data_IF_037650836356
#
_entry.id   IF_037650836356
#
_cell.length_a   1.000
_cell.length_b   1.000
_cell.length_c   1.000
_cell.angle_alpha   90.00
_cell.angle_beta   90.00
_cell.angle_gamma   90.00
#
_symmetry.space_group_name_H-M   'P 1'
#
loop_
_entity.id
_entity.type
_entity.pdbx_description
1 polymer ?
#
# COMPACT_ATOMS: atom_id res chain seq x y z
N UNK A 1 -62.34 -23.24 21.42
CA UNK A 1 -62.25 -23.82 19.91
C UNK A 1 -61.98 -21.93 19.32
N UNK A 2 -60.90 -22.04 18.94
CA UNK A 2 -59.26 -22.12 18.42
C UNK A 2 -58.93 -21.35 17.04
N UNK A 3 -57.95 -20.87 17.51
CA UNK A 3 -56.70 -20.82 16.67
C UNK A 3 -56.94 -18.81 16.09
N UNK A 4 -56.36 -17.75 16.26
CA UNK A 4 -55.28 -17.47 15.20
C UNK A 4 -55.45 -16.44 14.02
N UNK A 5 -54.91 -15.37 14.18
CA UNK A 5 -53.38 -15.22 13.40
C UNK A 5 -53.13 -13.56 13.75
N UNK A 6 -51.85 -13.36 14.41
CA UNK A 6 -50.73 -11.96 14.57
C UNK A 6 -50.76 -11.68 12.85
N UNK A 7 -50.23 -10.49 12.86
CA UNK A 7 -49.54 -9.86 12.29
C UNK A 7 -49.54 -8.05 11.61
N UNK A 8 -48.99 -7.26 12.08
CA UNK A 8 -47.65 -6.44 12.28
C UNK A 8 -47.55 -5.28 11.98
N UNK A 9 -46.66 -4.44 13.28
CA UNK A 9 -47.01 -3.35 12.91
C UNK A 9 -45.46 -2.80 11.33
N UNK A 10 -45.86 -1.45 10.78
CA UNK A 10 -44.98 -0.99 9.90
C UNK A 10 -44.09 -0.81 10.62
N UNK A 11 -42.52 -1.52 10.82
CA UNK A 11 -41.37 -0.49 10.90
C UNK A 11 -41.13 0.19 10.21
N UNK A 12 -41.00 1.40 10.86
CA UNK A 12 -39.69 2.62 10.51
C UNK A 12 -38.70 1.95 10.53
N UNK A 13 -38.05 1.45 9.84
CA UNK A 13 -36.17 1.43 9.92
C UNK A 13 -35.52 2.03 9.75
N UNK A 14 -35.19 3.20 10.62
CA UNK A 14 -34.15 4.45 10.65
C UNK A 14 -32.89 3.64 10.78
N UNK A 15 -32.17 4.02 9.73
CA UNK A 15 -30.94 3.74 9.30
C UNK A 15 -29.54 4.88 10.54
N UNK A 16 -29.66 4.30 11.40
CA UNK A 16 -28.83 4.70 12.32
C UNK A 16 -27.77 5.23 12.02
N UNK A 17 -26.84 6.26 11.45
CA UNK A 17 -25.44 6.41 11.27
C UNK A 17 -24.76 6.40 12.09
N UNK A 18 -23.97 5.30 12.45
CA UNK A 18 -23.22 5.20 13.73
C UNK A 18 -21.51 5.44 13.15
N UNK A 19 -21.94 6.83 13.56
CA UNK A 19 -20.17 7.50 13.76
C UNK A 19 -19.33 6.67 14.20
N UNK A 20 -18.21 6.04 13.33
CA UNK A 20 -17.51 5.78 13.84
C UNK A 20 -16.13 6.74 14.07
N UNK A 21 -15.88 7.41 15.01
CA UNK A 21 -14.46 8.08 15.35
C UNK A 21 -13.53 7.10 15.40
N UNK A 22 -12.29 7.04 15.20
CA UNK A 22 -10.94 7.00 15.60
C UNK A 22 -10.17 5.95 14.96
N UNK A 23 -8.66 6.30 14.38
CA UNK A 23 -7.70 5.77 13.76
C UNK A 23 -6.87 7.25 13.12
N UNK A 24 -6.18 7.50 14.33
CA UNK A 24 -5.02 8.53 14.40
C UNK A 24 -4.13 8.10 14.17
N UNK A 25 -3.58 7.77 12.54
CA UNK A 25 -3.00 6.79 11.10
C UNK A 25 -1.83 8.40 11.12
N UNK A 26 -0.87 8.26 11.64
CA UNK A 26 0.28 9.33 11.05
C UNK A 26 0.78 8.17 10.60
N UNK A 27 1.32 8.65 9.22
CA UNK A 27 1.96 7.84 7.80
C UNK A 27 1.80 6.78 6.96
N UNK A 28 0.47 6.48 6.13
CA UNK A 28 0.83 5.79 4.99
C UNK A 28 -0.70 6.28 4.26
N UNK A 29 -0.27 6.61 3.43
CA UNK A 29 -1.10 6.54 2.20
C UNK A 29 -2.18 5.53 1.70
N UNK A 30 -2.84 4.89 3.09
CA UNK A 30 -3.07 2.97 2.99
C UNK A 30 -4.01 3.40 2.06
N UNK A 31 -4.13 2.90 0.62
CA UNK A 31 -5.45 2.89 0.02
C UNK A 31 -6.03 1.66 0.32
N UNK A 32 -7.25 2.12 1.12
CA UNK A 32 -8.31 1.13 1.08
C UNK A 32 -9.35 0.58 -0.12
N UNK A 33 -9.58 -0.40 -0.56
CA UNK A 33 -10.65 -1.00 -1.81
C UNK A 33 -11.82 -0.66 -1.44
N UNK A 34 -12.38 0.20 -2.48
CA UNK A 34 -14.02 0.11 -2.33
C UNK A 34 -15.15 -1.16 -2.82
N UNK A 35 -14.64 -1.58 -4.21
CA UNK A 35 -14.72 -2.89 -4.56
C UNK A 35 -14.17 -2.94 -5.52
N UNK A 36 -14.39 -4.28 -6.30
CA UNK A 36 -13.49 -4.95 -6.71
C UNK A 36 -14.49 -6.13 -7.74
N UNK A 37 -13.93 -6.04 -8.87
CA UNK A 37 -15.02 -7.15 -10.32
C UNK A 37 -13.82 -7.66 -11.36
N UNK A 38 -14.07 -9.33 -11.36
CA UNK A 38 -13.57 -9.67 -12.37
C UNK A 38 -13.50 -9.49 -13.94
N UNK A 39 -13.22 -9.44 -14.77
CA UNK A 39 -13.30 -9.29 -16.39
C UNK A 39 -12.56 -10.59 -16.94
N UNK A 40 -13.47 -11.59 -16.91
CA UNK A 40 -12.93 -12.45 -17.87
C UNK A 40 -12.38 -12.70 -19.72
N UNK A 41 -13.41 -11.55 -20.11
CA UNK A 41 -13.05 -11.67 -21.53
C UNK A 41 -11.80 -10.41 -21.87
N UNK A 42 -11.55 -9.48 -20.51
CA UNK A 42 -10.05 -9.05 -20.83
C UNK A 42 -9.03 -9.37 -20.02
N UNK A 43 -9.41 -10.59 -19.46
CA UNK A 43 -8.32 -11.39 -18.36
C UNK A 43 -7.80 -10.57 -16.98
N UNK A 44 -8.93 -9.83 -16.30
CA UNK A 44 -7.82 -8.23 -15.62
C UNK A 44 -8.91 -8.25 -13.90
N UNK A 45 -8.62 -7.86 -13.27
CA UNK A 45 -9.35 -7.42 -12.41
C UNK A 45 -9.64 -5.53 -12.62
N UNK A 46 -10.60 -5.38 -12.17
CA UNK A 46 -10.87 -4.15 -11.84
C UNK A 46 -11.09 -3.30 -10.30
N UNK A 47 -10.45 -2.47 -9.64
CA UNK A 47 -9.95 -2.17 -8.50
C UNK A 47 -10.79 -0.65 -8.36
N UNK A 48 -11.55 -0.59 -7.64
CA UNK A 48 -11.83 1.05 -7.21
C UNK A 48 -11.23 1.28 -5.72
N UNK A 49 -10.49 1.87 -5.51
CA UNK A 49 -10.23 2.90 -4.26
C UNK A 49 -11.06 3.11 -3.23
N UNK A 50 -11.00 3.35 -2.16
CA UNK A 50 -12.20 4.88 -1.85
C UNK A 50 -12.47 5.72 -1.53
N UNK A 51 -10.80 6.26 -2.68
CA UNK A 51 -10.98 7.51 -3.01
C UNK A 51 -11.61 8.08 -4.27
N UNK A 52 -12.18 6.52 -5.24
CA UNK A 52 -12.77 6.78 -6.21
C UNK A 52 -11.83 6.45 -7.24
N UNK A 53 -10.54 6.15 -6.87
CA UNK A 53 -9.58 5.99 -8.29
C UNK A 53 -9.91 4.76 -8.57
N UNK A 54 -9.90 3.98 -10.20
CA UNK A 54 -10.08 2.62 -10.48
C UNK A 54 -8.51 2.32 -10.96
N UNK A 55 -7.98 1.24 -10.43
CA UNK A 55 -7.09 0.36 -11.08
C UNK A 55 -7.52 -0.80 -11.79
N UNK A 56 -6.60 -1.75 -12.56
CA UNK A 56 -6.39 -2.42 -13.62
C UNK A 56 -5.23 -3.73 -13.21
N UNK A 57 -5.84 -4.88 -13.13
CA UNK A 57 -4.63 -5.18 -12.54
C UNK A 57 -5.08 -6.77 -13.26
N UNK A 58 -3.62 -7.37 -14.46
CA UNK A 58 -3.90 -8.35 -15.26
C UNK A 58 -3.85 -9.26 -14.54
N UNK A 59 -4.38 -10.45 -14.77
CA UNK A 59 -4.40 -12.02 -14.40
C UNK A 59 -3.10 -12.74 -14.41
N UNK A 60 -2.93 -12.51 -15.64
CA UNK A 60 -1.26 -13.08 -15.52
C UNK A 60 -0.47 -12.38 -14.71
N UNK A 61 -0.44 -11.71 -14.17
CA UNK A 61 0.58 -11.07 -12.53
C UNK A 61 0.14 -11.54 -11.43
N UNK A 62 -1.55 -12.32 -11.11
CA UNK A 62 -1.69 -12.81 -9.93
C UNK A 62 -0.58 -14.49 -9.48
N UNK A 63 -0.75 -14.03 -8.46
CA UNK A 63 0.41 -15.67 -8.44
C UNK A 63 0.06 -17.26 -8.95
N UNK A 64 -1.36 -17.35 -8.69
CA UNK A 64 -2.33 -18.21 -9.05
C UNK A 64 -2.19 -18.47 -10.73
N UNK A 65 -2.34 -19.64 -11.67
CA UNK A 65 -2.43 -19.55 -13.15
C UNK A 65 -4.31 -18.93 -13.34
N UNK A 66 -4.34 -17.61 -13.71
CA UNK A 66 -5.69 -17.72 -13.92
C UNK A 66 -5.71 -18.17 -15.38
N UNK A 67 -6.57 -18.85 -16.30
CA UNK A 67 -6.13 -19.52 -17.37
C UNK A 67 -7.62 -19.75 -18.30
N UNK A 68 -7.94 -19.84 -19.23
CA UNK A 68 -9.26 -20.00 -20.23
C UNK A 68 -10.04 -21.32 -19.33
N UNK A 69 -9.31 -22.39 -19.02
CA UNK A 69 -9.54 -23.36 -18.10
C UNK A 69 -9.83 -23.35 -16.85
N UNK A 70 -9.46 -21.95 -16.34
CA UNK A 70 -9.81 -21.75 -14.77
C UNK A 70 -10.11 -20.18 -14.61
N UNK A 71 -11.20 -20.29 -14.82
CA UNK A 71 -11.59 -18.73 -14.77
C UNK A 71 -11.77 -17.99 -13.11
N UNK A 72 -11.80 -16.95 -13.23
CA UNK A 72 -12.24 -16.54 -11.78
C UNK A 72 -14.02 -16.65 -11.63
N UNK A 73 -14.10 -17.45 -10.76
CA UNK A 73 -16.07 -17.84 -10.24
C UNK A 73 -16.19 -16.74 -9.64
N UNK A 74 -15.60 -15.85 -8.37
CA UNK A 74 -16.25 -15.03 -7.32
C UNK A 74 -14.89 -14.01 -7.32
N UNK A 75 -15.03 -12.89 -6.98
CA UNK A 75 -14.16 -11.97 -6.40
C UNK A 75 -14.60 -10.99 -5.23
N UNK A 76 -14.13 -10.77 -4.36
CA UNK A 76 -14.23 -10.02 -3.12
C UNK A 76 -12.99 -8.97 -2.53
N UNK A 77 -13.29 -8.03 -2.18
CA UNK A 77 -13.16 -7.17 -0.91
C UNK A 77 -12.46 -8.00 0.10
N UNK A 78 -11.55 -8.02 0.81
CA UNK A 78 -11.24 -8.70 1.52
C UNK A 78 -11.33 -8.05 3.16
N UNK A 79 -12.56 -8.41 4.09
CA UNK A 79 -12.33 -7.50 4.95
C UNK A 79 -11.25 -7.86 6.51
N UNK A 80 -11.14 -9.09 6.49
CA UNK A 80 -9.78 -9.87 7.22
C UNK A 80 -8.13 -8.77 6.93
N UNK A 81 -8.19 -9.13 5.78
CA UNK A 81 -7.09 -7.78 4.90
C UNK A 81 -7.30 -6.54 5.48
N UNK A 82 -7.55 -6.06 6.16
CA UNK A 82 -8.15 -4.55 6.31
C UNK A 82 -8.80 -3.73 5.49
N UNK A 83 -8.97 -4.87 4.19
CA UNK A 83 -9.68 -3.76 2.96
C UNK A 83 -8.51 -3.09 1.94
N UNK A 84 -7.51 -4.28 2.50
CA UNK A 84 -6.25 -3.82 1.53
C UNK A 84 -5.66 -4.47 0.76
N UNK A 85 -6.15 -5.59 0.67
CA UNK A 85 -6.13 -6.66 -0.49
C UNK A 85 -7.82 -7.40 -0.77
N UNK A 86 -7.94 -7.94 -1.94
CA UNK A 86 -8.87 -8.65 -2.22
C UNK A 86 -8.85 -10.17 -2.72
N UNK A 87 -9.66 -11.39 -2.26
CA UNK A 87 -9.71 -12.55 -2.95
C UNK A 87 -10.66 -12.80 -3.83
N UNK A 88 -9.88 -13.68 -4.63
CA UNK A 88 -10.67 -14.43 -5.70
C UNK A 88 -10.77 -15.72 -5.83
N UNK A 89 -12.01 -16.33 -6.19
CA UNK A 89 -12.02 -17.69 -6.15
C UNK A 89 -12.45 -18.36 -7.80
N UNK A 90 -11.23 -19.31 -7.89
CA UNK A 90 -11.30 -20.06 -9.43
C UNK A 90 -11.97 -20.98 -9.53
N UNK A 91 -12.84 -21.54 -10.78
CA UNK A 91 -13.45 -22.81 -10.84
C UNK A 91 -13.25 -24.18 -10.69
N UNK A 92 -12.08 -24.21 -10.99
CA UNK A 92 -10.90 -25.21 -9.76
C UNK A 92 -11.74 -25.33 -8.23
N UNK A 93 -11.67 -24.79 -7.70
CA UNK A 93 -11.83 -24.18 -6.25
C UNK A 93 -10.57 -23.37 -5.40
N UNK A 94 -9.55 -23.48 -5.80
CA UNK A 94 -8.29 -22.43 -5.75
C UNK A 94 -8.58 -21.81 -5.00
N UNK A 95 -7.72 -20.74 -4.35
CA UNK A 95 -8.16 -19.53 -4.48
C UNK A 95 -7.06 -18.45 -4.21
N UNK A 96 -6.67 -17.24 -4.11
CA UNK A 96 -5.71 -16.51 -3.93
C UNK A 96 -6.23 -15.19 -4.05
N UNK A 97 -5.08 -14.50 -2.80
CA UNK A 97 -5.26 -12.76 -2.75
C UNK A 97 -4.32 -11.92 -2.94
N UNK A 98 -4.66 -10.79 -3.44
CA UNK A 98 -3.79 -9.73 -4.09
C UNK A 98 -3.83 -8.21 -3.51
N UNK A 99 -2.59 -8.18 -2.76
CA UNK A 99 -2.38 -6.83 -1.87
C UNK A 99 -2.44 -5.22 -3.43
N UNK A 100 -3.39 -4.61 -2.76
CA UNK A 100 -3.17 -3.06 -3.10
C UNK A 100 -1.97 -2.62 -3.71
N UNK A 101 -1.12 -2.89 -3.07
CA UNK A 101 0.56 -2.66 -3.16
C UNK A 101 1.18 -3.06 -4.39
N UNK A 102 0.78 -4.50 -4.52
CA UNK A 102 0.85 -5.02 -5.92
C UNK A 102 0.36 -4.30 -7.22
N UNK A 103 -0.98 -3.87 -6.56
CA UNK A 103 -1.68 -3.38 -8.27
C UNK A 103 -0.97 -2.16 -8.24
N UNK A 104 -1.06 -1.25 -7.11
CA UNK A 104 0.17 -0.02 -7.45
C UNK A 104 1.40 0.42 -8.20
N UNK A 105 1.97 -0.98 -7.59
CA UNK A 105 3.51 -0.75 -8.16
C UNK A 105 3.44 -1.19 -9.60
N UNK A 106 1.94 -2.47 -10.21
CA UNK A 106 1.77 -2.86 -11.79
C UNK A 106 1.59 -1.75 -12.54
N UNK A 107 0.72 -0.67 -11.94
CA UNK A 107 -0.02 0.83 -12.29
C UNK A 107 0.84 1.79 -12.31
N UNK A 108 2.18 1.49 -11.57
CA UNK A 108 3.71 2.72 -11.39
C UNK A 108 2.92 4.03 -10.79
N UNK A 109 1.56 3.45 -9.47
CA UNK A 109 0.95 4.89 -8.86
C UNK A 109 2.33 5.61 -8.24
N UNK A 110 2.10 7.52 -8.77
CA UNK A 110 3.60 8.25 -8.59
C UNK A 110 3.83 8.60 -7.19
N UNK A 111 1.91 8.32 -6.26
CA UNK A 111 2.08 8.58 -4.72
C UNK A 111 2.72 7.45 -4.03
N UNK A 112 2.58 6.31 -4.26
CA UNK A 112 3.02 5.24 -3.89
C UNK A 112 4.47 4.93 -4.59
N UNK A 113 5.28 4.84 -5.48
CA UNK A 113 6.35 4.94 -5.21
C UNK A 113 7.41 5.49 -4.78
N UNK A 114 6.20 7.16 -4.95
CA UNK A 114 7.12 8.64 -3.97
C UNK A 114 7.59 7.57 -2.48
N UNK A 115 6.31 7.44 -1.37
CA UNK A 115 6.40 6.63 -0.17
C UNK A 115 6.94 5.25 -0.31
N UNK A 116 6.98 4.92 -1.20
CA UNK A 116 8.21 3.44 -1.28
C UNK A 116 9.61 3.93 -1.19
N UNK A 117 9.87 5.16 -1.90
CA UNK A 117 11.15 6.08 -2.06
C UNK A 117 11.74 6.43 -0.49
N UNK A 118 10.93 6.70 -0.28
CA UNK A 118 10.58 7.68 1.00
C UNK A 118 11.40 6.75 2.10
N UNK A 119 10.32 5.19 1.88
CA UNK A 119 10.46 3.82 3.02
C UNK A 119 12.05 3.70 3.07
N UNK A 120 12.14 3.44 1.57
CA UNK A 120 13.32 2.97 1.32
C UNK A 120 14.81 3.53 1.80
N UNK A 121 14.72 4.97 1.92
CA UNK A 121 15.42 5.95 1.93
C UNK A 121 15.55 6.13 3.78
N UNK A 122 14.42 5.97 4.42
CA UNK A 122 14.37 5.79 5.77
C UNK A 122 15.31 4.65 6.40
N UNK A 123 15.00 3.68 5.59
CA UNK A 123 15.61 2.06 5.80
C UNK A 123 17.22 2.49 6.18
N UNK A 124 17.59 2.94 4.90
CA UNK A 124 18.90 3.23 5.10
C UNK A 124 19.29 4.26 5.82
N UNK A 125 18.44 5.25 6.11
CA UNK A 125 19.01 6.27 7.44
C UNK A 125 18.72 5.11 8.98
N UNK A 126 18.24 4.81 8.82
CA UNK A 126 18.33 3.77 10.27
C UNK A 126 19.45 2.78 10.49
N UNK A 127 20.24 1.90 9.31
CA UNK A 127 21.20 1.35 9.37
C UNK A 127 22.46 2.34 9.65
N UNK A 128 22.60 3.60 8.93
CA UNK A 128 23.60 4.19 9.07
C UNK A 128 23.62 4.91 9.89
N UNK A 129 22.50 5.31 10.77
CA UNK A 129 22.73 6.05 12.44
C UNK A 129 23.10 5.15 13.35
N UNK A 130 22.99 3.44 13.03
CA UNK A 130 23.33 2.49 14.01
C UNK A 130 24.62 2.13 13.61
N UNK A 131 25.07 2.11 12.63
CA UNK A 131 26.23 2.35 12.23
C UNK A 131 27.75 3.56 12.64
N UNK A 132 27.08 4.62 12.72
CA UNK A 132 27.49 5.67 13.37
C UNK A 132 27.89 5.40 14.57
N UNK A 133 28.54 6.14 15.34
CA UNK A 133 29.19 6.20 16.53
C UNK A 133 29.27 7.56 17.17
N UNK A 134 27.65 7.96 17.04
CA UNK A 134 27.54 9.36 16.83
C UNK A 134 26.27 9.41 17.94
N UNK A 135 25.93 10.43 18.90
CA UNK A 135 24.99 10.14 19.64
C UNK A 135 23.15 10.89 19.28
N UNK A 136 22.46 10.34 19.13
CA UNK A 136 20.98 10.66 18.70
C UNK A 136 21.51 12.37 18.89
N UNK A 137 21.50 13.21 19.98
CA UNK A 137 21.79 14.50 20.52
C UNK A 137 22.46 15.04 19.61
N UNK A 138 23.81 14.48 19.34
CA UNK A 138 24.87 14.86 18.47
C UNK A 138 24.12 14.99 17.14
N UNK A 139 23.56 13.78 17.03
CA UNK A 139 22.74 14.34 15.06
C UNK A 139 22.01 14.87 15.13
N UNK A 140 20.75 15.15 16.20
CA UNK A 140 19.56 16.02 16.68
C UNK A 140 20.76 17.27 16.10
N UNK A 141 21.67 18.56 17.15
CA UNK A 141 22.27 19.25 16.79
C UNK A 141 22.85 19.66 15.31
N UNK A 142 23.59 18.25 14.83
CA UNK A 142 23.99 19.17 13.18
C UNK A 142 23.00 19.17 12.22
N UNK A 143 22.40 18.50 12.71
CA UNK A 143 20.84 18.60 11.61
C UNK A 143 19.83 19.91 11.87
N UNK A 144 20.45 20.86 13.15
CA UNK A 144 19.40 22.07 13.37
C UNK A 144 18.09 21.81 13.55
N UNK A 145 17.61 20.30 14.53
CA UNK A 145 16.13 19.68 14.94
C UNK A 145 16.28 19.07 16.35
N UNK A 146 15.32 18.91 16.83
CA UNK A 146 15.16 18.52 18.12
C UNK A 146 15.23 16.71 17.97
N UNK A 147 15.61 16.45 19.08
CA UNK A 147 15.34 14.89 19.48
C UNK A 147 14.44 14.48 19.08
N UNK A 148 13.28 14.67 19.48
CA UNK A 148 11.98 14.23 19.77
C UNK A 148 11.85 13.93 17.70
N UNK A 149 12.06 15.15 17.18
CA UNK A 149 12.02 15.50 15.70
C UNK A 149 12.55 14.46 14.95
N UNK A 150 14.42 13.77 14.88
CA UNK A 150 15.16 13.05 14.70
C UNK A 150 14.13 11.37 14.87
N UNK A 151 13.70 11.37 15.97
CA UNK A 151 12.90 10.11 15.96
C UNK A 151 11.88 9.88 15.06
N UNK A 152 10.47 10.96 15.59
CA UNK A 152 10.10 11.05 13.88
C UNK A 152 10.86 11.20 12.56
N UNK A 153 11.47 11.48 12.13
CA UNK A 153 12.33 11.17 11.13
C UNK A 153 12.54 10.10 10.62
N UNK A 154 13.13 9.09 11.97
CA UNK A 154 13.91 7.79 11.69
C UNK A 154 12.32 6.26 11.63
N UNK A 155 11.39 7.06 12.24
CA UNK A 155 10.26 6.40 12.57
C UNK A 155 9.94 5.57 10.72
N UNK A 156 9.58 4.34 10.56
CA UNK A 156 9.54 4.18 9.14
C UNK A 156 7.94 3.86 9.16
N UNK A 157 7.01 4.02 9.73
CA UNK A 157 5.17 4.59 10.26
C UNK A 157 5.23 5.68 9.59
N UNK A 158 6.35 6.54 9.83
CA UNK A 158 5.59 7.88 9.22
C UNK A 158 5.90 8.17 7.90
N UNK A 159 5.24 8.18 7.40
CA UNK A 159 5.50 8.55 5.44
C UNK A 159 5.33 9.73 5.65
N UNK A 160 4.76 10.14 6.12
CA UNK A 160 4.53 12.16 5.68
C UNK A 160 5.47 12.81 5.54
N UNK A 161 6.93 12.35 6.04
CA UNK A 161 8.48 12.86 6.05
C UNK A 161 8.82 13.45 5.07
N UNK A 162 9.59 14.44 5.20
CA UNK A 162 10.32 14.72 3.89
C UNK A 162 11.69 14.10 3.75
N UNK A 163 11.27 13.69 1.90
CA UNK A 163 12.92 13.41 1.37
C UNK A 163 14.16 14.22 1.47
N UNK A 164 13.98 15.44 1.66
CA UNK A 164 15.12 16.69 2.22
C UNK A 164 16.04 16.33 3.32
N UNK A 165 15.13 15.89 4.16
CA UNK A 165 15.60 16.20 5.58
C UNK A 165 16.58 14.54 5.50
N UNK A 166 15.90 13.31 4.86
CA UNK A 166 16.24 11.99 4.96
C UNK A 166 18.35 12.44 4.32
N UNK A 167 18.00 13.17 2.92
CA UNK A 167 19.02 13.21 2.63
C UNK A 167 19.94 13.68 3.33
N UNK A 168 19.60 15.40 3.87
CA UNK A 168 20.32 16.15 4.86
C UNK A 168 20.39 15.04 5.94
N UNK A 169 20.09 14.34 6.52
CA UNK A 169 20.31 13.23 7.71
C UNK A 169 21.73 12.29 7.01
N UNK A 170 21.44 11.96 5.87
CA UNK A 170 22.36 11.28 5.19
C UNK A 170 24.14 11.92 5.05
N UNK A 171 23.86 13.03 4.33
CA UNK A 171 25.02 13.89 4.38
C UNK A 171 25.39 14.68 6.04
N UNK A 172 24.86 14.26 7.25
CA UNK A 172 25.70 14.54 7.74
C UNK A 172 26.41 13.38 8.68
N UNK A 173 25.76 12.19 8.57
CA UNK A 173 26.41 10.60 8.41
C UNK A 173 27.57 10.25 7.38
N UNK A 174 28.04 11.59 6.77
CA UNK A 174 29.09 11.23 5.98
C UNK A 174 28.82 10.74 4.74
N UNK A 175 27.57 10.13 4.21
CA UNK A 175 27.64 9.76 3.06
C UNK A 175 27.34 10.34 2.10
N UNK A 176 27.94 10.36 1.16
CA UNK A 176 27.32 11.04 -0.43
C UNK A 176 26.39 9.80 -1.10
N UNK A 177 25.24 11.01 -1.98
CA UNK A 177 24.02 10.95 -2.31
C UNK A 177 24.08 11.19 -3.63
N UNK A 178 24.33 10.07 -4.38
CA UNK A 178 23.91 10.41 -5.98
C UNK A 178 22.03 9.97 -5.92
N UNK A 179 21.90 11.08 -7.30
CA UNK A 179 20.21 10.93 -8.03
C UNK A 179 20.44 10.07 -9.35
N UNK A 180 20.21 8.85 -9.32
CA UNK A 180 20.69 8.17 -10.91
C UNK A 180 18.85 7.83 -11.17
N UNK A 181 18.68 8.84 -12.10
CA UNK A 181 17.50 8.69 -12.87
C UNK A 181 17.82 7.66 -14.58
N UNK A 182 17.09 6.43 -14.39
CA UNK A 182 16.91 5.48 -15.27
C UNK A 182 15.56 5.46 -16.11
N UNK A 183 15.43 5.50 -17.05
CA UNK A 183 14.06 5.47 -18.09
C UNK A 183 13.11 4.19 -17.77
N UNK A 184 12.72 3.98 -17.47
CA UNK A 184 11.45 3.33 -16.93
C UNK A 184 11.19 2.01 -18.62
N UNK A 185 12.05 0.88 -17.68
CA UNK A 185 11.64 -0.37 -18.25
C UNK A 185 12.85 -0.99 -19.29
N UNK A 186 14.15 0.05 -19.44
CA UNK A 186 15.65 -0.76 -20.07
C UNK A 186 16.15 -1.69 -18.81
N UNK A 187 15.69 -2.91 -19.44
CA UNK A 187 16.49 -4.10 -18.80
C UNK A 187 18.42 -3.97 -19.55
N UNK A 188 18.78 -3.14 -18.37
CA UNK A 188 20.53 -3.00 -18.24
C UNK A 188 20.59 -4.27 -18.77
N UNK A 189 21.26 -4.33 -20.24
CA UNK A 189 21.90 -5.25 -21.23
C UNK A 189 23.40 -4.24 -20.96
N UNK A 190 24.26 -5.56 -19.53
CA UNK A 190 25.42 -5.39 -19.37
C UNK A 190 26.02 -4.44 -20.49
N UNK A 191 27.17 -3.87 -20.64
CA UNK A 191 28.11 -3.97 -21.41
C UNK A 191 28.95 -4.66 -21.81
N UNK A 192 29.47 -5.27 -22.60
CA UNK A 192 30.45 -6.18 -22.93
C UNK A 192 31.01 -5.69 -24.12
N UNK A 193 32.35 -4.77 -24.14
CA UNK A 193 33.11 -4.09 -25.07
C UNK A 193 34.04 -4.89 -24.50
N UNK A 194 34.48 -5.43 -25.37
CA UNK A 194 35.98 -6.59 -25.72
C UNK A 194 36.69 -5.50 -27.26
#
# INVERSE_FOLDING_TARGET
MGSGKLAANAGTSQCEAGTATEGSGSGRLIVKIKSVAANNKKREFLITSRAGRDFYFPYQKAASPIGKDNQVRKVYVDSELGREAFTFLLDSGEEGSIHIEQVLDFNKDPNYLAELLIYQLTTECIKRVEQAQISRRQLARQLNTSVPQLYRLLDPVNTSKSMKQLISLLSVLDCDVDLVVTPGGVATQVLSSD
#
